data_IF_913189137290
#
_entry.id   IF_913189137290
#
_cell.length_a   1.000
_cell.length_b   1.000
_cell.length_c   1.000
_cell.angle_alpha   90.00
_cell.angle_beta   90.00
_cell.angle_gamma   90.00
#
_symmetry.space_group_name_H-M   'P 1'
#
loop_
_entity.id
_entity.type
_entity.pdbx_description
1 polymer ?
#
# COMPACT_ATOMS: atom_id res chain seq x y z
N UNK A 1 -14.07 11.44 38.12
CA UNK A 1 -12.12 11.77 37.85
C UNK A 1 -11.56 10.38 37.20
N UNK A 2 -11.06 11.03 36.12
CA UNK A 2 -11.07 10.42 35.21
C UNK A 2 -9.44 9.55 35.47
N UNK A 3 -9.08 8.02 35.43
CA UNK A 3 -8.17 7.25 35.81
C UNK A 3 -7.76 7.30 34.23
N UNK A 4 -8.72 6.94 33.53
CA UNK A 4 -8.16 5.56 32.10
C UNK A 4 -7.82 6.87 31.11
N UNK A 5 -8.39 7.98 31.11
CA UNK A 5 -7.82 8.59 30.46
C UNK A 5 -5.63 9.53 30.59
N UNK A 6 -5.71 9.32 31.79
CA UNK A 6 -4.44 9.86 32.06
C UNK A 6 -3.41 8.46 31.79
N UNK A 7 -3.54 7.16 31.31
CA UNK A 7 -3.13 6.13 30.95
C UNK A 7 -2.53 6.34 29.72
N UNK A 8 -3.70 6.86 28.63
CA UNK A 8 -3.67 6.73 27.42
C UNK A 8 -2.71 7.70 26.81
N UNK A 9 -2.94 9.29 27.31
CA UNK A 9 -2.17 10.45 27.00
C UNK A 9 -0.59 9.66 27.33
N UNK A 10 -0.22 9.19 28.35
CA UNK A 10 0.71 8.48 28.96
C UNK A 10 1.70 7.35 27.74
N UNK A 11 1.24 6.62 27.19
CA UNK A 11 1.51 5.72 26.19
C UNK A 11 2.35 6.51 24.90
N UNK A 12 0.86 7.83 24.32
CA UNK A 12 1.32 8.15 23.09
C UNK A 12 2.16 8.51 23.45
N UNK A 13 2.73 9.78 24.83
CA UNK A 13 3.86 10.25 24.56
C UNK A 13 5.26 9.49 25.15
N UNK A 14 4.93 8.47 25.39
CA UNK A 14 5.84 7.68 25.88
C UNK A 14 6.34 6.73 24.58
N UNK A 15 5.52 6.65 23.20
CA UNK A 15 5.99 6.48 21.99
C UNK A 15 6.42 7.22 21.22
N UNK A 16 5.98 8.52 21.04
CA UNK A 16 6.60 9.60 20.28
C UNK A 16 8.03 9.43 20.67
N UNK A 17 8.44 9.42 22.40
CA UNK A 17 9.76 9.54 22.65
C UNK A 17 10.07 8.45 22.30
N UNK A 18 9.59 7.05 21.75
CA UNK A 18 10.56 5.59 21.65
C UNK A 18 10.54 5.58 20.04
N UNK A 19 9.67 6.28 18.91
CA UNK A 19 9.66 6.31 17.92
C UNK A 19 9.12 7.38 17.03
N UNK A 20 9.81 8.68 17.69
CA UNK A 20 9.64 9.64 16.69
C UNK A 20 10.92 9.68 15.56
N UNK A 21 10.78 10.85 14.55
CA UNK A 21 11.50 10.29 13.10
C UNK A 21 13.14 10.18 13.14
N UNK A 22 13.47 10.27 14.62
CA UNK A 22 15.09 9.94 14.87
C UNK A 22 15.23 8.61 15.44
N UNK A 23 14.05 8.20 15.97
CA UNK A 23 14.07 6.53 16.43
C UNK A 23 14.53 5.65 15.34
N UNK A 24 15.70 4.41 16.05
CA UNK A 24 15.88 3.38 15.22
C UNK A 24 14.30 2.74 15.55
N UNK A 25 14.42 2.15 13.95
CA UNK A 25 13.43 1.66 13.84
C UNK A 25 13.04 0.09 14.64
N UNK A 26 12.32 -0.90 14.57
CA UNK A 26 12.24 -1.53 15.34
C UNK A 26 12.17 -3.02 14.33
N UNK A 27 13.49 -3.92 14.51
CA UNK A 27 13.71 -4.88 13.98
C UNK A 27 11.94 -6.00 13.51
N UNK A 28 11.46 -5.79 12.15
CA UNK A 28 10.35 -6.35 11.60
C UNK A 28 10.81 -8.07 10.79
N UNK A 29 10.60 -9.32 11.49
CA UNK A 29 10.11 -10.55 11.16
C UNK A 29 9.08 -10.60 9.97
N UNK A 30 9.41 -10.31 8.69
CA UNK A 30 8.27 -10.44 7.64
C UNK A 30 8.22 -11.74 7.17
N UNK A 31 9.13 -12.70 7.63
CA UNK A 31 8.74 -13.60 7.19
C UNK A 31 7.69 -14.45 8.06
N UNK A 32 7.40 -14.08 9.39
CA UNK A 32 6.51 -14.21 10.83
C UNK A 32 5.40 -13.69 9.90
N UNK A 33 5.34 -12.20 9.61
CA UNK A 33 3.91 -11.98 9.46
C UNK A 33 3.62 -12.10 7.81
N UNK A 34 4.41 -12.87 7.07
CA UNK A 34 4.01 -13.02 5.76
C UNK A 34 4.33 -14.65 5.84
N UNK A 35 4.20 -14.97 6.54
CA UNK A 35 4.30 -17.10 6.56
C UNK A 35 3.62 -17.76 5.39
N UNK A 36 2.34 -17.52 4.88
CA UNK A 36 1.73 -17.87 4.00
C UNK A 36 2.07 -17.41 2.72
N UNK A 37 3.06 -16.72 2.34
CA UNK A 37 3.35 -16.04 1.14
C UNK A 37 4.75 -16.53 1.07
N UNK A 38 5.17 -17.33 0.24
CA UNK A 38 6.92 -17.81 -0.12
C UNK A 38 7.90 -16.70 -0.67
N UNK A 39 8.15 -15.93 -0.07
CA UNK A 39 8.94 -14.47 -0.27
C UNK A 39 10.28 -15.28 -0.79
N UNK A 40 11.08 -14.35 -1.50
CA UNK A 40 11.96 -14.80 -1.69
C UNK A 40 13.09 -13.30 -2.09
N UNK A 41 14.65 -13.50 -1.72
CA UNK A 41 15.32 -12.77 -0.95
C UNK A 41 15.33 -11.33 -1.87
N UNK A 42 14.67 -10.80 -2.96
CA UNK A 42 14.10 -9.94 -3.54
C UNK A 42 13.03 -9.16 -2.70
N UNK A 43 12.00 -9.92 -2.68
CA UNK A 43 10.77 -9.43 -2.00
C UNK A 43 11.28 -9.19 -0.35
N UNK A 44 12.32 -10.43 0.17
CA UNK A 44 12.30 -9.53 1.35
C UNK A 44 13.14 -8.02 1.00
N UNK A 45 13.83 -8.19 0.72
CA UNK A 45 14.70 -7.09 0.86
C UNK A 45 13.72 -5.61 0.26
N UNK A 46 13.25 -6.10 -0.54
CA UNK A 46 12.19 -4.65 -0.99
C UNK A 46 11.21 -4.47 -0.09
N UNK A 47 10.70 -5.26 1.07
CA UNK A 47 10.03 -5.15 1.72
C UNK A 47 10.76 -4.58 3.25
N UNK A 48 12.43 -4.52 3.32
CA UNK A 48 13.43 -3.87 4.14
C UNK A 48 13.30 -2.54 3.57
N UNK A 49 13.97 -2.58 2.01
CA UNK A 49 14.16 -1.46 1.54
C UNK A 49 12.89 -0.06 1.80
N UNK A 50 11.78 -0.70 2.00
CA UNK A 50 10.29 -0.01 1.86
C UNK A 50 10.22 0.48 3.19
N UNK A 51 10.26 -0.27 4.25
CA UNK A 51 10.33 -0.15 5.53
C UNK A 51 11.25 1.44 6.30
N UNK A 52 12.15 0.70 6.09
CA UNK A 52 13.54 1.68 6.08
C UNK A 52 13.15 3.31 5.46
N UNK A 53 12.73 3.05 4.09
CA UNK A 53 12.40 4.59 3.79
C UNK A 53 10.96 5.06 4.33
N UNK A 54 9.78 4.10 3.87
CA UNK A 54 8.71 4.61 3.71
C UNK A 54 8.43 5.45 5.40
N UNK A 55 8.88 4.73 6.71
CA UNK A 55 8.29 4.95 8.32
C UNK A 55 9.16 6.09 8.64
N UNK A 56 10.28 6.17 8.53
CA UNK A 56 10.70 7.19 8.71
C UNK A 56 10.34 8.54 8.32
N UNK A 57 10.36 8.72 7.55
CA UNK A 57 9.28 10.05 6.15
C UNK A 57 8.07 10.37 7.02
N UNK A 58 7.29 9.00 6.90
CA UNK A 58 5.77 8.81 7.76
C UNK A 58 5.90 9.81 8.80
N UNK A 59 6.39 9.33 9.77
CA UNK A 59 6.91 10.10 11.12
C UNK A 59 7.35 11.04 10.92
N UNK A 60 8.09 11.45 10.51
CA UNK A 60 8.02 13.14 9.94
C UNK A 60 7.26 13.82 9.99
N UNK A 61 6.36 13.78 9.14
CA UNK A 61 4.98 14.72 8.27
C UNK A 61 3.83 14.30 9.40
N UNK A 62 3.99 13.11 10.29
CA UNK A 62 3.03 13.13 11.17
C UNK A 62 3.28 14.06 12.20
N UNK A 63 4.71 14.36 12.68
CA UNK A 63 5.39 14.98 13.31
C UNK A 63 5.01 16.77 12.80
N UNK A 64 5.40 17.30 11.73
CA UNK A 64 5.04 18.18 11.20
C UNK A 64 3.90 19.07 10.86
N UNK A 65 2.61 17.52 10.60
CA UNK A 65 1.45 17.57 10.49
C UNK A 65 0.33 17.76 12.15
N UNK A 66 1.11 17.69 12.91
CA UNK A 66 0.62 17.39 14.60
C UNK A 66 -0.49 16.20 14.14
N UNK A 67 -0.36 14.87 13.50
CA UNK A 67 -1.14 14.53 13.19
C UNK A 67 -0.43 13.08 14.18
N UNK A 68 -1.29 12.91 14.56
CA UNK A 68 -1.39 11.33 16.45
C UNK A 68 -2.04 10.17 15.76
N UNK A 69 -1.09 9.18 15.07
CA UNK A 69 -1.04 7.95 14.32
C UNK A 69 -1.91 7.05 16.05
N UNK A 70 -1.61 7.46 17.03
CA UNK A 70 -2.36 6.33 18.27
C UNK A 70 -3.62 6.99 18.69
N UNK A 71 -4.19 8.16 18.38
CA UNK A 71 -5.53 8.78 18.70
C UNK A 71 -6.63 8.02 18.02
N UNK A 72 -7.74 7.23 19.03
CA UNK A 72 -8.64 6.30 18.40
C UNK A 72 -9.36 7.11 16.93
N UNK A 73 -9.53 8.23 16.81
CA UNK A 73 -10.61 9.11 16.05
C UNK A 73 -9.61 10.54 15.71
N UNK A 74 -8.51 10.17 14.68
CA UNK A 74 -8.22 11.10 14.47
C UNK A 74 -9.33 12.06 13.19
N UNK A 75 -10.10 12.30 13.55
CA UNK A 75 -11.20 13.07 13.09
C UNK A 75 -11.30 15.02 13.33
N UNK A 76 -9.70 15.32 12.69
CA UNK A 76 -9.83 16.73 12.65
C UNK A 76 -9.55 17.21 11.33
N UNK A 77 -10.56 17.87 10.51
CA UNK A 77 -10.25 18.39 9.33
C UNK A 77 -9.07 19.32 9.15
N UNK A 78 -7.77 18.77 8.84
CA UNK A 78 -6.93 19.68 8.98
C UNK A 78 -7.28 20.32 7.06
N UNK A 79 -6.93 21.47 7.39
CA UNK A 79 -7.12 22.49 6.39
C UNK A 79 -6.60 22.12 5.09
N UNK A 80 -7.17 23.38 3.95
CA UNK A 80 -6.53 22.52 2.24
C UNK A 80 -5.48 22.74 1.98
N UNK A 81 -4.68 22.86 2.67
CA UNK A 81 -2.81 22.47 2.85
C UNK A 81 -2.36 20.89 3.09
N UNK A 82 -3.53 19.89 3.30
CA UNK A 82 -2.81 19.15 3.86
C UNK A 82 -2.14 18.03 2.59
N UNK A 83 -2.92 18.16 1.66
CA UNK A 83 -2.98 17.54 0.10
C UNK A 83 -1.69 17.92 -0.36
N UNK A 84 -1.46 19.36 -0.62
CA UNK A 84 -0.38 20.12 -1.16
C UNK A 84 0.90 19.29 -0.12
N UNK A 85 0.92 19.59 0.92
CA UNK A 85 1.63 18.72 2.62
C UNK A 85 2.20 17.37 1.50
N UNK A 86 0.88 16.60 1.56
CA UNK A 86 1.49 15.03 0.92
C UNK A 86 1.58 14.91 0.34
N UNK A 87 1.22 15.93 -1.44
CA UNK A 87 2.33 15.98 -2.60
C UNK A 87 3.89 15.96 -2.47
N UNK A 88 4.01 17.35 -1.35
CA UNK A 88 5.48 17.28 -1.16
C UNK A 88 6.29 16.22 -0.91
N UNK A 89 5.50 15.29 0.38
CA UNK A 89 6.04 13.78 1.09
C UNK A 89 6.51 13.06 -0.10
N UNK A 90 5.53 12.97 -0.68
CA UNK A 90 5.40 12.02 -1.51
C UNK A 90 6.43 11.95 -2.63
N UNK A 91 7.26 13.09 -3.04
CA UNK A 91 8.26 13.47 -3.87
C UNK A 91 9.62 13.02 -3.31
N UNK A 92 9.87 13.68 -2.10
CA UNK A 92 10.49 13.05 -0.80
C UNK A 92 11.34 11.87 -0.76
N UNK A 93 9.90 10.46 -0.62
CA UNK A 93 9.73 9.16 -0.46
C UNK A 93 10.75 8.74 -1.48
N UNK A 94 9.73 9.20 -2.67
CA UNK A 94 10.86 8.66 -4.13
C UNK A 94 12.26 9.15 -4.23
N UNK A 95 12.44 10.52 -3.63
CA UNK A 95 13.89 10.86 -3.72
C UNK A 95 14.97 9.99 -2.87
N UNK A 96 14.26 9.79 -1.34
CA UNK A 96 14.88 8.73 -0.83
C UNK A 96 15.07 7.37 -1.68
N UNK A 97 14.30 6.72 -2.02
CA UNK A 97 14.11 5.68 -2.97
C UNK A 97 14.95 5.33 -4.02
N UNK A 98 15.12 6.45 -4.42
CA UNK A 98 15.84 6.76 -5.63
C UNK A 98 17.49 6.31 -5.22
N UNK A 99 17.68 7.24 -4.66
CA UNK A 99 19.28 6.84 -3.63
C UNK A 99 19.21 5.68 -3.10
N UNK A 100 18.36 5.16 -2.37
CA UNK A 100 18.52 3.81 -1.50
C UNK A 100 18.45 2.31 -2.79
N UNK A 101 17.94 2.64 -4.00
CA UNK A 101 17.95 1.73 -4.64
C UNK A 101 18.86 2.10 -5.72
N UNK A 102 20.05 2.96 -5.73
CA UNK A 102 20.93 2.53 -6.94
C UNK A 102 21.73 1.47 -7.13
N UNK A 103 22.48 0.91 -5.67
CA UNK A 103 22.87 0.28 -5.61
C UNK A 103 22.52 -1.51 -5.17
N UNK A 104 21.34 -1.68 -5.52
CA UNK A 104 20.06 -2.51 -5.39
C UNK A 104 19.99 -3.38 -6.85
N UNK A 105 19.94 -4.56 -6.43
CA UNK A 105 19.70 -5.63 -8.03
C UNK A 105 18.32 -5.02 -8.74
N UNK A 106 18.43 -5.38 -10.08
CA UNK A 106 17.21 -4.92 -10.70
C UNK A 106 16.32 -5.68 -10.38
N UNK A 107 16.27 -6.87 -10.03
CA UNK A 107 15.17 -8.00 -9.50
C UNK A 107 14.25 -6.88 -7.97
N UNK A 108 14.88 -6.14 -7.16
CA UNK A 108 14.63 -6.35 -6.11
C UNK A 108 13.97 -4.65 -6.17
N UNK A 109 14.78 -3.64 -7.33
CA UNK A 109 13.97 -2.52 -7.51
C UNK A 109 12.90 -2.77 -8.37
N UNK A 110 12.58 -3.99 -9.50
CA UNK A 110 11.33 -4.29 -9.23
C UNK A 110 10.62 -4.48 -8.90
N UNK A 111 10.71 -5.17 -8.08
CA UNK A 111 9.90 -5.48 -6.56
C UNK A 111 9.38 -4.21 -5.58
N UNK A 112 10.37 -3.53 -5.56
CA UNK A 112 10.10 -1.87 -4.68
C UNK A 112 9.01 -0.76 -5.85
N UNK A 113 9.47 -0.74 -6.96
CA UNK A 113 8.08 -0.27 -7.83
C UNK A 113 6.85 -0.82 -7.65
N UNK A 114 6.87 -2.86 -7.95
CA UNK A 114 5.88 -3.19 -8.21
C UNK A 114 4.70 -3.08 -7.20
N UNK A 115 5.55 -2.89 -5.42
CA UNK A 115 4.88 -3.06 -4.19
C UNK A 115 4.42 -1.64 -4.25
N UNK A 116 5.28 -0.42 -4.78
CA UNK A 116 4.66 1.08 -4.22
C UNK A 116 3.52 1.08 -5.17
N UNK A 117 3.32 1.00 -6.42
CA UNK A 117 2.49 1.01 -7.27
C UNK A 117 0.84 0.39 -6.92
N UNK A 118 1.05 -0.32 -5.82
CA UNK A 118 0.16 -1.27 -5.16
C UNK A 118 -0.32 -1.11 -3.57
N UNK A 119 0.68 0.07 -3.28
CA UNK A 119 0.45 0.46 -1.47
C UNK A 119 1.41 -0.31 -0.43
N UNK A 120 2.68 -0.50 -1.27
CA UNK A 120 4.03 -1.02 -0.27
C UNK A 120 3.81 -0.25 0.72
N UNK A 121 3.94 1.07 0.82
CA UNK A 121 4.45 1.67 1.45
C UNK A 121 3.42 1.89 2.59
N UNK A 122 1.86 1.80 2.54
CA UNK A 122 1.00 1.53 3.45
C UNK A 122 1.00 0.15 4.79
N UNK A 123 1.54 -0.69 3.50
CA UNK A 123 1.64 -1.80 3.99
C UNK A 123 2.99 -1.90 5.33
N UNK A 124 4.19 -1.80 4.58
CA UNK A 124 4.89 -1.76 5.60
C UNK A 124 4.84 -0.76 6.88
N UNK A 125 4.47 0.93 6.43
CA UNK A 125 3.66 1.35 7.71
C UNK A 125 2.88 0.78 8.86
N UNK A 126 1.92 -0.24 8.28
CA UNK A 126 0.66 -1.53 8.73
C UNK A 126 1.88 -2.13 9.59
N UNK A 127 2.66 -2.49 9.74
CA UNK A 127 3.73 -4.04 9.72
C UNK A 127 4.57 -3.21 10.71
N UNK A 128 4.81 -2.09 10.93
CA UNK A 128 5.59 -0.74 12.31
C UNK A 128 4.12 -0.25 12.98
N UNK A 129 3.47 0.10 12.88
CA UNK A 129 2.45 0.42 14.10
C UNK A 129 1.73 -0.98 14.42
N UNK A 130 1.64 -2.02 14.24
CA UNK A 130 1.25 -3.71 14.52
C UNK A 130 2.55 -3.88 15.47
N UNK A 131 3.76 -3.68 15.32
CA UNK A 131 5.05 -3.57 15.91
C UNK A 131 5.26 -2.94 17.23
N UNK A 132 4.85 -1.47 17.25
CA UNK A 132 4.98 -0.41 18.20
C UNK A 132 3.64 -0.61 19.09
N UNK A 133 2.23 -1.26 18.32
CA UNK A 133 1.34 -1.81 19.38
C UNK A 133 1.24 -2.57 20.53
N UNK A 134 1.62 -3.64 19.29
CA UNK A 134 2.02 -5.03 20.54
C UNK A 134 2.58 -5.68 20.91
N UNK A 135 4.01 -5.13 20.58
CA UNK A 135 5.24 -6.02 20.65
C UNK A 135 5.36 -6.87 19.73
N UNK A 136 4.89 -7.18 18.82
CA UNK A 136 4.84 -8.51 17.69
C UNK A 136 4.70 -8.34 16.49
N UNK A 137 5.02 -9.03 15.53
CA UNK A 137 5.45 -9.01 14.40
C UNK A 137 3.86 -9.00 13.48
N UNK A 138 3.09 -8.07 13.38
CA UNK A 138 1.92 -8.26 13.27
C UNK A 138 1.82 -6.94 12.34
N UNK A 139 0.36 -7.07 11.23
CA UNK A 139 -0.46 -5.69 10.75
C UNK A 139 -1.34 -5.09 11.44
N UNK A 140 -1.49 -4.16 11.68
CA UNK A 140 -2.12 -3.48 11.69
C UNK A 140 -3.12 -3.55 10.98
N UNK A 141 -4.62 -3.79 11.95
CA UNK A 141 -5.73 -4.13 11.04
C UNK A 141 -6.94 -2.89 11.11
N UNK A 142 -6.56 -2.00 11.91
CA UNK A 142 -7.24 -0.87 11.89
C UNK A 142 -7.47 -0.25 11.01
N UNK A 143 -8.76 0.05 10.12
CA UNK A 143 -9.05 1.07 9.69
C UNK A 143 -8.58 2.62 9.54
N UNK A 144 -6.85 3.01 8.68
CA UNK A 144 -6.76 4.53 8.79
C UNK A 144 -6.41 4.64 7.26
N UNK A 145 -7.46 5.57 7.10
CA UNK A 145 -8.00 5.92 5.65
C UNK A 145 -6.96 6.91 5.59
N UNK A 146 -6.85 8.25 6.47
CA UNK A 146 -5.75 9.14 5.91
C UNK A 146 -4.37 8.31 5.87
N UNK A 147 -3.92 7.38 6.12
CA UNK A 147 -2.62 6.82 6.39
C UNK A 147 -2.61 6.23 4.95
N UNK A 148 -3.22 5.90 4.28
CA UNK A 148 -3.42 5.66 3.25
C UNK A 148 -3.23 6.55 1.97
N UNK A 149 -4.03 7.93 2.11
CA UNK A 149 -3.90 8.98 1.60
C UNK A 149 -2.55 9.57 1.33
N UNK A 150 -1.72 9.52 2.68
CA UNK A 150 -0.52 10.05 2.79
C UNK A 150 0.75 9.29 2.36
N UNK A 151 0.72 8.04 2.59
CA UNK A 151 1.39 6.85 1.95
C UNK A 151 1.53 6.41 0.58
N UNK A 152 0.03 5.99 0.42
CA UNK A 152 0.08 5.94 -1.71
C UNK A 152 0.61 6.88 -2.32
N UNK A 153 1.25 5.92 -2.87
CA UNK A 153 2.41 7.08 -4.40
C UNK A 153 1.40 7.15 -5.88
N UNK A 154 1.05 8.75 -6.04
CA UNK A 154 -0.01 8.85 -7.24
C UNK A 154 0.93 9.15 -8.82
N UNK A 155 2.25 8.97 -7.99
CA UNK A 155 3.09 9.22 -9.39
C UNK A 155 2.74 7.84 -10.07
N UNK A 156 2.74 7.96 -11.44
CA UNK A 156 2.25 7.55 -12.52
C UNK A 156 3.52 6.40 -12.89
N UNK A 157 3.16 4.84 -13.46
CA UNK A 157 3.87 3.95 -13.22
C UNK A 157 5.32 3.82 -14.07
N UNK A 158 4.99 4.58 -15.07
CA UNK A 158 6.13 5.04 -15.89
C UNK A 158 7.16 5.89 -15.59
N UNK A 159 6.86 6.94 -14.84
CA UNK A 159 7.70 8.01 -14.33
C UNK A 159 7.98 7.12 -13.11
N UNK A 160 7.56 6.46 -12.26
CA UNK A 160 8.17 5.74 -11.33
C UNK A 160 8.83 4.59 -11.73
N UNK A 161 8.95 4.19 -12.36
CA UNK A 161 9.92 3.01 -13.34
C UNK A 161 11.09 3.47 -13.96
N UNK A 162 10.79 4.88 -14.41
CA UNK A 162 11.42 5.37 -14.84
C UNK A 162 13.16 6.22 -13.59
N UNK A 163 12.30 6.62 -12.23
CA UNK A 163 12.91 7.26 -11.19
C UNK A 163 13.67 5.90 -10.65
N UNK A 164 12.77 5.13 -10.71
CA UNK A 164 13.44 3.10 -10.21
C UNK A 164 14.59 3.05 -11.02
N UNK A 165 14.78 2.94 -12.30
CA UNK A 165 15.57 2.53 -12.92
C UNK A 165 15.36 1.24 -13.39
N UNK A 166 14.04 0.67 -13.07
CA UNK A 166 13.06 -0.44 -13.61
C UNK A 166 12.47 -0.33 -14.89
N UNK A 167 12.71 -1.46 -16.03
CA UNK A 167 11.44 -1.83 -16.74
C UNK A 167 10.13 -2.16 -16.90
N UNK A 168 9.04 -0.97 -17.24
CA UNK A 168 8.28 -1.36 -16.68
C UNK A 168 7.34 -2.44 -17.39
N UNK A 169 7.96 -2.91 -18.50
CA UNK A 169 7.20 -4.29 -19.22
C UNK A 169 8.14 -5.27 -19.21
N UNK A 170 9.28 -5.34 -17.97
CA UNK A 170 9.16 -6.76 -17.50
C UNK A 170 8.39 -7.99 -17.27
N UNK A 171 8.33 -8.83 -17.32
CA UNK A 171 7.66 -10.30 -16.72
C UNK A 171 8.35 -10.52 -16.00
N UNK A 172 8.78 -10.13 -14.97
CA UNK A 172 9.19 -10.58 -13.20
C UNK A 172 7.98 -10.67 -12.58
N UNK A 173 8.27 -11.48 -11.54
CA UNK A 173 6.99 -11.67 -11.11
C UNK A 173 6.32 -10.28 -9.72
N UNK A 174 5.29 -10.59 -9.83
CA UNK A 174 4.88 -9.23 -8.68
C UNK A 174 3.95 -10.11 -7.76
N UNK A 175 4.63 -10.05 -6.75
CA UNK A 175 4.21 -10.73 -5.17
C UNK A 175 2.86 -10.09 -4.49
N UNK A 176 1.89 -11.41 -4.31
CA UNK A 176 0.78 -11.40 -3.44
C UNK A 176 1.05 -11.24 -1.76
N UNK A 177 0.59 -10.50 -1.10
CA UNK A 177 1.20 -10.93 0.40
C UNK A 177 0.00 -11.03 0.88
N UNK A 178 0.02 -12.53 1.66
CA UNK A 178 -1.35 -13.13 2.27
C UNK A 178 -0.84 -12.96 4.17
N UNK A 179 -2.02 -12.44 4.68
CA UNK A 179 -1.86 -12.13 6.31
C UNK A 179 -3.44 -12.48 6.15
N UNK A 180 -3.68 -13.05 7.53
CA UNK A 180 -4.69 -13.86 7.89
C UNK A 180 -5.63 -14.05 6.62
N UNK A 181 -7.00 -13.71 6.36
CA UNK A 181 -8.01 -14.13 5.45
C UNK A 181 -7.75 -12.99 4.33
N UNK A 182 -6.65 -12.25 4.43
CA UNK A 182 -7.12 -11.38 3.60
C UNK A 182 -5.43 -11.08 2.66
N UNK A 183 -5.62 -10.82 0.96
CA UNK A 183 -4.52 -10.56 0.13
C UNK A 183 -4.47 -9.01 0.28
N UNK A 184 -3.05 -8.49 0.49
CA UNK A 184 -2.49 -7.17 0.43
C UNK A 184 -1.47 -7.46 -1.10
N UNK A 185 -1.31 -6.35 -1.15
CA UNK A 185 -1.14 -5.92 -2.28
C UNK A 185 -1.75 -5.97 -3.76
N UNK A 186 -2.77 -6.29 -3.56
CA UNK A 186 -3.93 -6.64 -4.55
C UNK A 186 -4.79 -5.22 -5.19
N UNK A 187 -4.30 -3.72 -4.36
CA UNK A 187 -5.18 -2.49 -5.57
C UNK A 187 -3.81 -2.07 -5.85
N UNK A 188 -4.55 -0.96 -6.04
CA UNK A 188 -3.39 -0.15 -7.53
C UNK A 188 -3.80 1.47 -7.25
N UNK A 189 -2.54 2.07 -7.03
CA UNK A 189 -2.58 3.62 -7.14
C UNK A 189 -3.36 4.40 -8.32
N UNK A 190 -3.53 4.07 -9.36
CA UNK A 190 -4.43 4.37 -10.72
C UNK A 190 -4.80 3.75 -11.45
N UNK A 191 -6.01 4.31 -12.08
CA UNK A 191 -6.57 3.29 -13.40
C UNK A 191 -5.36 3.48 -14.05
N UNK A 192 -4.34 3.59 -14.94
CA UNK A 192 -3.24 3.61 -15.46
C UNK A 192 -2.38 2.22 -14.85
N UNK A 193 -2.08 2.18 -13.72
CA UNK A 193 -1.81 0.65 -13.56
C UNK A 193 -2.32 0.13 -12.83
N UNK A 194 -3.93 0.14 -13.28
CA UNK A 194 -4.63 -1.42 -13.76
C UNK A 194 -4.41 -2.15 -14.75
N UNK A 195 -4.34 -0.95 -15.68
CA UNK A 195 -3.86 -1.48 -17.04
C UNK A 195 -2.92 -1.67 -17.63
N UNK A 196 -1.83 -1.30 -16.74
CA UNK A 196 -0.30 -1.85 -16.76
C UNK A 196 -0.08 -3.45 -16.85
N UNK A 197 -1.04 -3.59 -15.57
CA UNK A 197 -0.87 -5.00 -14.32
C UNK A 197 -1.66 -5.89 -15.30
N UNK A 198 -2.45 -5.49 -16.36
CA UNK A 198 -3.56 -6.36 -17.25
C UNK A 198 -2.78 -6.55 -18.71
N UNK A 199 -2.03 -5.67 -19.10
CA UNK A 199 -0.58 -5.46 -19.88
C UNK A 199 0.21 -6.74 -19.82
N UNK A 200 0.72 -6.96 -18.51
CA UNK A 200 2.06 -7.92 -17.66
C UNK A 200 1.02 -9.03 -17.38
N UNK A 201 -0.09 -9.38 -17.22
CA UNK A 201 -1.05 -10.40 -17.48
C UNK A 201 -1.08 -11.03 -15.60
N UNK A 202 -0.37 -9.87 -15.36
CA UNK A 202 -1.34 -10.29 -13.51
C UNK A 202 -2.01 -9.88 -13.09
N UNK A 203 -3.41 -9.22 -13.62
CA UNK A 203 -4.80 -9.43 -13.78
C UNK A 203 -4.88 -9.50 -14.71
N UNK A 204 -6.41 -9.87 -14.75
CA UNK A 204 -7.42 -10.48 -15.94
C UNK A 204 -8.32 -8.87 -15.81
N UNK A 205 -8.75 -8.75 -17.12
CA UNK A 205 -9.46 -7.78 -17.55
C UNK A 205 -10.78 -7.65 -16.92
N UNK A 206 -10.76 -8.45 -17.22
CA UNK A 206 -12.63 -9.19 -17.21
C UNK A 206 -12.80 -9.44 -15.46
N UNK A 207 -12.11 -10.15 -15.10
CA UNK A 207 -11.71 -10.30 -13.60
C UNK A 207 -11.88 -9.28 -12.66
N UNK A 208 -11.32 -7.78 -13.31
CA UNK A 208 -10.94 -7.02 -12.46
C UNK A 208 -12.05 -6.10 -12.66
N UNK A 209 -12.84 -5.85 -13.96
CA UNK A 209 -13.62 -5.22 -14.36
C UNK A 209 -15.15 -5.51 -13.41
N UNK A 210 -15.54 -7.03 -13.50
CA UNK A 210 -16.60 -7.31 -12.51
C UNK A 210 -16.78 -6.56 -11.35
N UNK A 211 -15.16 -6.14 -10.48
CA UNK A 211 -15.31 -6.15 -9.43
C UNK A 211 -15.43 -4.75 -8.89
N UNK A 212 -14.78 -3.61 -10.26
CA UNK A 212 -14.69 -2.57 -9.63
C UNK A 212 -15.36 -1.79 -10.57
N UNK A 213 -16.18 -0.76 -10.68
CA UNK A 213 -16.82 -0.58 -11.64
C UNK A 213 -16.11 0.65 -12.24
N UNK A 214 -15.42 1.58 -12.01
CA UNK A 214 -14.41 2.53 -12.16
C UNK A 214 -13.07 2.01 -13.11
N UNK A 215 -12.64 1.04 -12.58
CA UNK A 215 -11.85 -0.01 -13.55
C UNK A 215 -12.16 -0.75 -14.97
N UNK A 216 -13.47 -0.89 -14.79
CA UNK A 216 -14.53 -1.43 -15.62
C UNK A 216 -14.60 -0.24 -17.21
N UNK A 217 -14.97 0.96 -16.53
CA UNK A 217 -15.14 2.19 -17.69
C UNK A 217 -14.09 2.23 -18.01
N UNK A 218 -12.80 2.18 -17.13
CA UNK A 218 -11.20 2.60 -17.83
C UNK A 218 -11.42 1.69 -18.74
N UNK A 219 -11.16 0.43 -18.48
CA UNK A 219 -10.77 -0.70 -19.42
C UNK A 219 -11.72 -0.61 -20.51
N UNK A 220 -12.41 -1.29 -20.19
CA UNK A 220 -13.57 -0.49 -22.10
C UNK A 220 -13.34 0.64 -22.62
N UNK A 221 -12.78 1.63 -22.36
CA UNK A 221 -12.75 2.55 -22.50
C UNK A 221 -11.06 2.60 -23.47
N UNK A 222 -10.33 1.66 -23.19
CA UNK A 222 -9.35 1.32 -23.55
C UNK A 222 -8.92 -0.11 -24.49
N UNK A 223 -10.31 -0.49 -24.60
CA UNK A 223 -10.64 -1.52 -25.25
C UNK A 223 -9.73 -3.14 -24.80
N UNK A 224 -9.47 -2.95 -23.64
CA UNK A 224 -8.72 -4.38 -23.13
C UNK A 224 -10.26 -5.50 -22.67
N UNK A 225 -11.53 -5.08 -22.71
CA UNK A 225 -12.82 -5.66 -21.99
C UNK A 225 -13.79 -5.12 -23.17
N UNK A 226 -14.75 -6.05 -23.62
CA UNK A 226 -16.34 -5.51 -23.42
C UNK A 226 -17.18 -5.49 -22.48
N UNK A 227 -18.43 -4.81 -22.64
CA UNK A 227 -19.78 -5.24 -21.63
C UNK A 227 -19.79 -7.05 -21.84
N UNK A 228 -20.14 -7.27 -22.97
CA UNK A 228 -20.19 -8.78 -23.20
C UNK A 228 -19.69 -9.56 -22.52
N UNK A 229 -18.17 -9.29 -22.40
CA UNK A 229 -17.00 -10.70 -21.48
C UNK A 229 -17.06 -10.44 -19.78
N UNK A 230 -18.10 -9.10 -19.63
CA UNK A 230 -17.83 -8.92 -18.24
C UNK A 230 -19.00 -10.00 -17.65
N UNK A 231 -20.29 -9.88 -18.71
CA UNK A 231 -21.38 -10.19 -19.00
C UNK A 231 -21.55 -12.20 -18.27
N UNK A 232 -20.97 -12.28 -19.41
CA UNK A 232 -20.61 -13.71 -19.29
C UNK A 232 -19.84 -14.30 -18.40
N UNK A 233 -18.94 -13.87 -17.68
CA UNK A 233 -18.10 -13.77 -16.76
C UNK A 233 -19.35 -13.80 -15.80
N UNK A 234 -20.32 -12.88 -15.65
CA UNK A 234 -20.78 -12.74 -14.37
C UNK A 234 -21.79 -14.11 -14.79
N UNK A 235 -22.31 -14.29 -15.52
CA UNK A 235 -23.11 -15.58 -15.37
C UNK A 235 -22.47 -16.62 -15.43
N UNK A 236 -21.38 -16.55 -15.92
CA UNK A 236 -20.35 -17.97 -15.59
C UNK A 236 -20.32 -18.23 -13.80
N UNK A 237 -20.19 -16.77 -13.39
CA UNK A 237 -19.84 -17.22 -12.16
C UNK A 237 -20.78 -17.22 -10.87
N UNK A 238 -22.02 -16.67 -11.33
CA UNK A 238 -23.45 -16.99 -10.39
C UNK A 238 -24.75 -17.54 -11.81
N UNK A 239 -24.15 -18.76 -12.05
CA UNK A 239 -24.91 -19.94 -12.87
C UNK A 239 -26.51 -19.64 -12.03
N UNK A 240 -26.78 -20.05 -11.09
CA UNK A 240 -27.83 -20.25 -10.27
C UNK A 240 -28.87 -19.06 -9.72
N UNK A 241 -28.05 -17.68 -9.90
CA UNK A 241 -28.60 -16.28 -9.73
C UNK A 241 -29.38 -16.36 -8.34
N UNK A 242 -28.29 -16.90 -7.19
CA UNK A 242 -28.39 -17.34 -5.97
C UNK A 242 -27.91 -15.62 -5.28
N UNK A 243 -28.26 -15.19 -4.44
CA UNK A 243 -28.25 -13.47 -4.21
C UNK A 243 -26.66 -12.93 -4.34
N UNK A 244 -25.98 -11.97 -4.80
CA UNK A 244 -24.81 -11.35 -5.53
C UNK A 244 -23.88 -11.92 -4.23
N UNK A 245 -22.89 -12.73 -5.10
CA UNK A 245 -21.79 -13.31 -4.44
C UNK A 245 -20.40 -12.40 -4.91
N UNK A 246 -20.50 -11.40 -5.96
CA UNK A 246 -19.83 -11.04 -6.52
C UNK A 246 -19.74 -9.00 -5.61
N UNK A 247 -19.33 -9.40 -4.66
CA UNK A 247 -18.66 -8.12 -3.62
C UNK A 247 -17.97 -7.42 -4.61
N UNK A 248 -18.54 -5.93 -5.15
CA UNK A 248 -17.79 -5.38 -5.49
C UNK A 248 -16.79 -4.72 -4.38
N UNK A 249 -15.42 -4.84 -5.27
CA UNK A 249 -14.04 -4.08 -4.21
C UNK A 249 -13.62 -2.60 -4.75
N UNK A 250 -13.30 -2.20 -4.16
CA UNK A 250 -12.52 -1.02 -4.60
C UNK A 250 -11.38 -1.53 -5.00
N UNK A 251 -10.67 -1.54 -6.19
CA UNK A 251 -9.70 -1.68 -6.62
C UNK A 251 -9.06 -0.43 -6.59
N UNK A 252 -9.17 1.04 -6.85
CA UNK A 252 -8.35 2.45 -6.50
C UNK A 252 -8.02 2.64 -5.27
N UNK A 253 -6.98 2.57 -5.07
CA UNK A 253 -6.52 3.09 -3.71
C UNK A 253 -6.67 5.11 -3.85
#
# INVERSE_FOLDING_TARGET
MNIDQNHGLNQTQQFHRQYGANALLPSIDWAQIFKYSKLNDAQYQALETLYQSAVPLALQVFDELHFDVFEPYAYKPQGLGLFEKIAEQEDKLIQSLEAETEDLPAKTRHQIWSMLLRGGAVLVFKAWLGKVKNEEDCLDTSQFDELSDLLFIKTCPHELAQRLHVDPNTRDEHVFLMYDNEVYLDRFNSLETAALFVDLGVYDATFLSLRDDRVAEYLKSKGYVTEEQIDELQCALNPLFCDDFTRKQDYIA
#
